data_IF_205553612344
#
_entry.id   IF_205553612344
#
_cell.length_a   1.000
_cell.length_b   1.000
_cell.length_c   1.000
_cell.angle_alpha   90.00
_cell.angle_beta   90.00
_cell.angle_gamma   90.00
#
_symmetry.space_group_name_H-M   'P 1'
#
loop_
_entity.id
_entity.type
_entity.pdbx_description
1 polymer ?
#
# COMPACT_ATOMS: atom_id res chain seq x y z
N UNK A 1 10.87 -16.83 27.41
CA UNK A 1 11.60 -17.20 26.38
C UNK A 1 10.51 -18.09 25.72
N UNK A 2 10.86 -17.76 24.35
CA UNK A 2 9.63 -18.60 23.33
C UNK A 2 10.42 -20.22 22.85
N UNK A 3 9.31 -20.59 22.92
CA UNK A 3 9.59 -22.62 22.64
C UNK A 3 9.86 -22.49 20.98
N UNK A 4 10.45 -23.38 20.33
CA UNK A 4 10.70 -23.71 19.25
C UNK A 4 9.89 -25.06 18.72
N UNK A 5 9.02 -24.70 17.58
CA UNK A 5 8.60 -25.74 17.29
C UNK A 5 8.43 -25.52 15.68
N UNK A 6 7.85 -26.93 14.93
CA UNK A 6 8.61 -26.83 13.37
C UNK A 6 6.59 -27.59 12.92
N UNK A 7 6.36 -26.57 11.90
CA UNK A 7 5.15 -26.64 11.36
C UNK A 7 5.11 -27.38 10.05
N UNK A 8 4.83 -28.44 9.89
CA UNK A 8 4.84 -29.55 8.43
C UNK A 8 4.00 -28.28 7.74
N UNK A 9 4.74 -28.43 6.25
CA UNK A 9 3.97 -27.71 5.05
C UNK A 9 3.99 -28.01 3.68
N UNK A 10 3.10 -28.41 2.95
CA UNK A 10 3.46 -28.93 1.13
C UNK A 10 3.72 -27.21 0.58
N UNK A 11 3.37 -25.98 1.02
CA UNK A 11 3.47 -24.92 0.73
C UNK A 11 3.10 -23.94 1.73
N UNK A 12 4.04 -22.79 1.62
CA UNK A 12 4.23 -21.78 2.63
C UNK A 12 4.21 -20.49 1.66
N UNK A 13 2.69 -19.87 1.99
CA UNK A 13 2.22 -18.55 1.32
C UNK A 13 2.22 -16.98 1.99
N UNK A 14 3.77 -16.56 1.89
CA UNK A 14 4.28 -15.70 3.10
C UNK A 14 2.72 -13.81 2.23
N UNK A 15 1.65 -13.95 3.10
CA UNK A 15 0.95 -12.76 3.10
C UNK A 15 1.33 -11.22 3.30
N UNK A 16 2.66 -11.23 4.01
CA UNK A 16 2.84 -10.11 4.51
C UNK A 16 4.74 -9.80 4.34
N UNK A 17 5.43 -8.44 4.07
CA UNK A 17 4.51 -7.06 4.34
C UNK A 17 3.81 -6.64 2.72
N UNK A 18 2.71 -5.87 2.72
CA UNK A 18 2.29 -5.33 1.61
C UNK A 18 3.23 -4.51 1.44
N UNK A 19 3.53 -3.96 0.01
CA UNK A 19 4.70 -3.03 -0.60
C UNK A 19 3.82 -1.65 -1.15
N UNK A 20 3.63 -0.86 -1.49
CA UNK A 20 3.40 0.14 -2.13
C UNK A 20 3.48 0.35 -3.24
N UNK A 21 2.97 -0.16 -4.48
CA UNK A 21 3.20 0.41 -6.22
C UNK A 21 3.11 1.40 -6.66
N UNK A 22 4.65 2.54 -6.66
CA UNK A 22 4.54 3.72 -7.30
C UNK A 22 5.03 3.67 -8.36
N UNK A 23 5.04 3.11 -9.56
CA UNK A 23 5.76 3.06 -10.63
C UNK A 23 5.21 3.92 -11.87
N UNK A 24 4.25 3.60 -11.61
CA UNK A 24 3.45 5.28 -12.31
C UNK A 24 3.44 6.43 -12.06
N UNK A 25 3.34 6.55 -9.98
CA UNK A 25 3.41 7.76 -9.94
C UNK A 25 5.15 8.62 -9.71
N UNK A 26 6.03 7.94 -9.73
CA UNK A 26 7.37 7.71 -10.34
C UNK A 26 7.55 8.50 -11.55
N UNK A 27 6.80 8.33 -12.93
CA UNK A 27 6.89 7.94 -13.90
C UNK A 27 6.00 9.32 -14.37
N UNK A 28 5.31 9.83 -13.67
CA UNK A 28 4.73 10.97 -14.15
C UNK A 28 5.09 12.19 -13.08
N UNK A 29 6.38 12.24 -12.21
CA UNK A 29 6.86 13.24 -11.77
C UNK A 29 7.27 14.27 -12.43
N UNK A 30 6.84 15.54 -12.09
CA UNK A 30 7.80 16.51 -13.10
C UNK A 30 6.65 16.65 -14.56
N UNK A 31 5.73 15.77 -15.33
CA UNK A 31 5.35 15.83 -16.39
C UNK A 31 3.56 16.07 -16.18
N UNK A 32 2.89 16.65 -15.34
CA UNK A 32 2.11 17.16 -14.98
C UNK A 32 1.85 18.40 -13.93
N UNK A 33 0.92 19.71 -13.96
CA UNK A 33 0.77 20.48 -13.16
C UNK A 33 0.17 19.87 -11.51
N UNK A 34 -0.13 19.09 -11.30
CA UNK A 34 -0.11 18.32 -10.13
C UNK A 34 -0.30 16.70 -10.10
N UNK A 35 -0.47 16.34 -9.05
CA UNK A 35 -0.28 14.29 -9.11
C UNK A 35 -0.08 14.05 -7.76
N UNK A 36 -1.32 13.31 -7.53
CA UNK A 36 -1.65 12.57 -5.80
C UNK A 36 -1.45 11.13 -5.74
N UNK A 37 -0.36 10.57 -4.89
CA UNK A 37 -0.77 9.34 -4.68
C UNK A 37 -1.70 8.95 -3.40
N UNK A 38 -3.19 8.26 -3.47
CA UNK A 38 -4.04 7.78 -2.67
C UNK A 38 -4.20 6.35 -2.64
N UNK A 39 -4.55 5.74 -1.04
CA UNK A 39 -4.84 4.27 -0.62
C UNK A 39 -3.25 3.83 -0.73
N UNK A 40 -3.58 2.44 -1.18
CA UNK A 40 -2.39 1.83 -1.02
C UNK A 40 -0.85 2.15 -1.96
N UNK A 41 -0.87 2.69 -2.34
CA UNK A 41 0.04 3.19 -3.77
C UNK A 41 0.88 4.04 -3.13
N UNK A 42 0.09 4.68 -1.80
CA UNK A 42 0.69 5.94 -1.34
C UNK A 42 1.11 5.18 -0.19
N UNK A 43 0.30 4.49 0.39
CA UNK A 43 1.09 3.73 2.20
C UNK A 43 -0.27 2.50 1.99
N UNK A 44 0.29 1.14 2.51
CA UNK A 44 -0.91 -0.15 2.47
C UNK A 44 -1.47 0.03 3.66
N UNK A 45 -2.82 -0.01 3.49
CA UNK A 45 -3.61 -0.11 4.64
C UNK A 45 -4.53 -0.80 4.58
N UNK A 46 -5.98 -0.83 5.26
CA UNK A 46 -7.35 -1.69 5.12
C UNK A 46 -7.93 -0.48 4.28
N UNK A 47 -9.15 -0.94 4.03
CA UNK A 47 -9.83 -0.63 2.62
C UNK A 47 -10.60 0.83 3.44
N UNK A 48 -10.56 0.73 4.48
CA UNK A 48 -11.30 2.04 5.29
C UNK A 48 -10.17 3.28 4.77
N UNK A 49 -9.14 3.31 5.48
CA UNK A 49 -8.05 4.11 5.07
C UNK A 49 -7.92 4.66 3.53
N UNK A 50 -8.19 3.61 2.70
CA UNK A 50 -7.99 4.13 1.48
C UNK A 50 -9.19 4.55 0.83
N UNK A 51 -10.12 4.57 0.85
CA UNK A 51 -11.75 5.70 1.28
C UNK A 51 -10.83 6.66 1.44
N UNK A 52 -10.67 6.94 3.17
CA UNK A 52 -10.71 7.86 3.86
C UNK A 52 -9.55 9.02 2.86
N UNK A 53 -8.37 8.18 2.17
CA UNK A 53 -7.73 9.07 1.80
C UNK A 53 -8.17 9.66 0.49
N UNK A 54 -8.75 9.02 -0.41
CA UNK A 54 -9.49 9.87 -1.76
C UNK A 54 -10.30 10.71 -1.58
N UNK A 55 -11.17 10.30 -0.79
CA UNK A 55 -11.78 11.75 0.12
C UNK A 55 -11.60 12.63 1.02
N UNK A 56 -10.43 12.24 1.55
CA UNK A 56 -9.47 13.56 1.96
C UNK A 56 -8.99 14.81 0.33
N UNK A 57 -8.08 13.78 -0.39
CA UNK A 57 -7.42 14.58 -1.47
C UNK A 57 -9.02 15.28 -2.43
N UNK A 58 -9.56 14.41 -2.79
CA UNK A 58 -10.98 15.11 -3.36
C UNK A 58 -11.81 16.24 -2.34
N UNK A 59 -11.65 16.81 -1.08
CA UNK A 59 -12.03 17.67 -0.44
C UNK A 59 -11.22 18.91 -0.75
N UNK A 60 -9.66 18.53 -0.72
CA UNK A 60 -8.67 19.33 -0.96
C UNK A 60 -8.44 19.97 -2.49
N UNK A 61 -8.84 19.63 -3.24
CA UNK A 61 -9.23 20.18 -4.77
C UNK A 61 -10.52 21.15 -4.81
#
# INVERSE_FOLDING_TARGET
GGERRTIEADTIVPAIPLRPNTELFQALEGKVPEIYPIGDCREPHLILEAIADGSRIGRAI
#
